data_IF_485439493989
#
_entry.id   IF_485439493989
#
_cell.length_a   1.000
_cell.length_b   1.000
_cell.length_c   1.000
_cell.angle_alpha   90.00
_cell.angle_beta   90.00
_cell.angle_gamma   90.00
#
_symmetry.space_group_name_H-M   'P 1'
#
loop_
_entity.id
_entity.type
_entity.pdbx_description
1 polymer ?
#
# COMPACT_ATOMS: atom_id res chain seq x y z
N UNK A 1 -19.49 -9.60 18.54
CA UNK A 1 -18.43 -9.26 18.61
C UNK A 1 -18.28 -8.97 19.56
N UNK A 2 -17.16 -9.61 20.76
CA UNK A 2 -17.55 -9.57 22.16
C UNK A 2 -17.28 -7.63 22.74
N UNK A 3 -17.53 -7.54 23.74
CA UNK A 3 -17.23 -6.22 24.26
C UNK A 3 -15.73 -5.66 24.44
N UNK A 4 -14.65 -6.72 25.12
CA UNK A 4 -14.17 -6.92 25.31
C UNK A 4 -12.82 -6.41 23.66
N UNK A 5 -13.20 -7.15 22.78
CA UNK A 5 -12.90 -6.99 21.58
C UNK A 5 -13.35 -5.20 21.04
N UNK A 6 -14.28 -4.86 21.27
CA UNK A 6 -14.82 -3.46 21.07
C UNK A 6 -14.02 -2.89 21.68
N UNK A 7 -13.77 -2.77 23.03
CA UNK A 7 -13.05 -1.84 24.17
C UNK A 7 -11.52 -1.94 23.75
N UNK A 8 -10.82 -2.86 23.20
CA UNK A 8 -9.42 -2.72 22.73
C UNK A 8 -10.07 -2.28 21.11
N UNK A 9 -10.36 -2.16 20.37
CA UNK A 9 -10.41 -1.25 18.95
C UNK A 9 -10.46 -0.16 19.00
N UNK A 10 -11.44 0.48 20.29
CA UNK A 10 -11.43 1.90 20.82
C UNK A 10 -10.00 2.31 21.40
N UNK A 11 -9.42 1.44 22.35
CA UNK A 11 -8.29 2.09 22.89
C UNK A 11 -7.30 2.30 21.78
N UNK A 12 -7.22 1.41 20.35
CA UNK A 12 -5.81 1.86 19.58
C UNK A 12 -6.45 2.05 19.14
N UNK A 13 -7.87 2.38 18.20
CA UNK A 13 -8.28 4.04 17.91
C UNK A 13 -7.82 5.12 18.77
N UNK A 14 -7.21 5.39 19.76
CA UNK A 14 -7.21 6.87 20.39
C UNK A 14 -5.84 6.77 20.38
N UNK A 15 -4.87 5.43 20.56
CA UNK A 15 -3.27 5.36 20.55
C UNK A 15 -3.37 5.80 18.97
N UNK A 16 -3.97 5.33 18.08
CA UNK A 16 -3.55 6.23 16.60
C UNK A 16 -3.86 7.15 16.00
N UNK A 17 -5.05 7.90 16.76
CA UNK A 17 -5.26 9.13 16.66
C UNK A 17 -4.45 9.92 17.25
N UNK A 18 -3.55 9.99 17.99
CA UNK A 18 -2.65 10.99 18.44
C UNK A 18 -1.67 10.48 18.44
N UNK A 19 -1.18 9.26 18.42
CA UNK A 19 0.23 9.02 17.35
C UNK A 19 0.18 9.73 15.79
N UNK A 20 -0.85 10.24 14.71
CA UNK A 20 -0.24 10.85 13.90
C UNK A 20 -1.04 12.20 13.81
N UNK A 21 -1.66 12.35 14.70
CA UNK A 21 -1.65 13.62 15.24
C UNK A 21 -2.92 14.26 14.29
N UNK A 22 -4.47 13.37 14.24
CA UNK A 22 -5.42 13.63 13.17
C UNK A 22 -6.46 13.54 14.63
N UNK A 23 -7.49 14.59 13.91
CA UNK A 23 -8.89 14.61 14.42
C UNK A 23 -9.84 13.39 14.31
N UNK A 24 -10.72 12.97 15.10
CA UNK A 24 -11.91 12.21 14.92
C UNK A 24 -12.87 12.27 13.63
N UNK A 25 -12.76 13.61 13.52
CA UNK A 25 -13.67 14.20 11.89
C UNK A 25 -12.60 13.87 10.81
N UNK A 26 -11.34 14.19 11.00
CA UNK A 26 -10.48 13.69 9.85
C UNK A 26 -10.58 12.15 9.65
N UNK A 27 -10.09 11.53 10.68
CA UNK A 27 -10.21 9.83 10.66
C UNK A 27 -11.43 9.53 9.80
N UNK A 28 -12.65 9.98 10.03
CA UNK A 28 -13.99 9.99 9.76
C UNK A 28 -13.83 9.62 8.18
N UNK A 29 -13.70 11.60 7.53
CA UNK A 29 -13.34 11.46 6.51
C UNK A 29 -12.20 10.86 5.45
N UNK A 30 -11.40 10.09 6.41
CA UNK A 30 -10.67 9.76 5.44
C UNK A 30 -10.87 8.15 5.58
N UNK A 31 -11.71 7.78 6.34
CA UNK A 31 -11.86 5.93 5.61
C UNK A 31 -13.40 5.94 5.87
N UNK A 32 -13.92 6.81 5.40
CA UNK A 32 -15.66 6.82 4.99
C UNK A 32 -16.54 6.29 6.08
N UNK A 33 -16.13 6.68 7.58
CA UNK A 33 -17.15 6.24 8.72
C UNK A 33 -17.54 6.88 9.13
N UNK A 34 -18.73 7.05 9.72
CA UNK A 34 -20.13 8.30 10.18
C UNK A 34 -19.57 8.78 11.34
N UNK A 35 -18.98 10.06 11.44
CA UNK A 35 -18.63 10.71 12.67
C UNK A 35 -19.22 10.22 13.95
N UNK A 36 -20.62 10.50 13.91
CA UNK A 36 -21.53 10.03 14.62
C UNK A 36 -21.27 8.64 15.32
N UNK A 37 -20.68 8.11 14.75
CA UNK A 37 -20.09 6.61 14.65
C UNK A 37 -19.14 6.46 15.78
N UNK A 38 -18.07 7.36 15.11
CA UNK A 38 -16.47 7.45 15.36
C UNK A 38 -16.88 7.85 16.75
N UNK A 39 -17.46 9.16 17.30
CA UNK A 39 -17.78 9.65 18.38
C UNK A 39 -18.14 8.82 19.73
N UNK A 40 -19.60 7.68 19.40
CA UNK A 40 -19.97 7.27 20.19
C UNK A 40 -19.17 6.12 20.96
N UNK A 41 -18.37 5.29 19.72
CA UNK A 41 -17.28 4.46 19.94
C UNK A 41 -16.21 4.65 20.60
N UNK A 42 -15.76 6.05 20.63
CA UNK A 42 -14.45 6.88 21.43
C UNK A 42 -14.76 7.07 23.01
N UNK A 43 -16.23 7.79 22.89
CA UNK A 43 -17.13 7.65 24.11
C UNK A 43 -17.66 6.35 25.01
N UNK A 44 -16.50 4.82 24.72
CA UNK A 44 -17.52 3.78 25.07
C UNK A 44 -18.95 3.50 24.98
N UNK A 45 -19.38 3.93 23.77
CA UNK A 45 -20.73 3.77 23.44
C UNK A 45 -20.66 2.84 22.07
N UNK A 46 -22.05 2.12 22.17
CA UNK A 46 -21.96 0.78 21.23
C UNK A 46 -23.33 1.00 20.42
N UNK A 47 -23.92 2.45 20.13
CA UNK A 47 -24.78 2.33 19.64
C UNK A 47 -25.10 3.71 19.52
N UNK A 48 -25.93 4.35 18.29
CA UNK A 48 -26.06 6.09 17.98
C UNK A 48 -27.40 6.09 18.67
N UNK A 49 -27.97 7.44 18.48
CA UNK A 49 -29.12 7.91 18.99
C UNK A 49 -29.91 8.14 17.70
N UNK A 50 -31.03 7.54 17.30
CA UNK A 50 -31.77 7.90 15.91
C UNK A 50 -33.43 8.13 16.27
N UNK A 51 -32.86 9.84 16.55
CA UNK A 51 -34.65 10.72 17.13
C UNK A 51 -34.13 10.25 18.87
N UNK A 52 -35.17 11.02 19.69
CA UNK A 52 -35.29 11.44 20.77
C UNK A 52 -34.75 10.06 22.33
N UNK A 53 -35.26 9.19 21.66
CA UNK A 53 -35.76 8.12 22.51
C UNK A 53 -35.18 6.33 21.94
N UNK A 54 -34.62 6.93 20.62
CA UNK A 54 -34.67 5.34 19.85
C UNK A 54 -32.77 4.90 19.13
N UNK A 55 -32.36 3.90 20.64
CA UNK A 55 -31.02 3.72 20.72
C UNK A 55 -31.26 2.50 18.97
N UNK A 56 -30.01 3.07 17.93
CA UNK A 56 -29.85 1.73 16.88
C UNK A 56 -28.20 1.88 17.59
N UNK A 57 -28.10 -0.14 18.02
CA UNK A 57 -26.54 -0.56 17.97
C UNK A 57 -25.91 -0.48 16.78
N UNK A 58 -24.77 0.11 16.70
CA UNK A 58 -23.32 -0.10 16.27
C UNK A 58 -23.26 -0.96 15.69
N UNK A 59 -23.65 -1.51 13.92
CA UNK A 59 -23.38 -2.25 13.15
C UNK A 59 -21.80 -3.08 13.33
N UNK A 60 -21.02 -4.09 13.88
CA UNK A 60 -19.95 -4.69 14.13
C UNK A 60 -18.84 -4.38 13.08
N UNK A 61 -19.52 -4.00 11.74
CA UNK A 61 -19.09 -3.82 10.47
C UNK A 61 -17.86 -2.50 10.48
N UNK A 62 -18.65 -1.53 11.77
CA UNK A 62 -17.80 -0.20 11.56
C UNK A 62 -16.48 -0.22 12.57
N UNK A 63 -16.69 -1.46 13.73
CA UNK A 63 -15.58 -1.73 14.44
C UNK A 63 -14.38 -2.68 13.69
N UNK A 64 -14.82 -3.25 12.93
CA UNK A 64 -14.42 -4.05 12.08
C UNK A 64 -13.39 -3.04 10.73
N UNK A 65 -14.09 -2.21 10.11
CA UNK A 65 -13.66 -1.16 9.67
C UNK A 65 -12.60 0.00 9.84
N UNK A 66 -12.96 0.54 11.24
CA UNK A 66 -11.78 0.76 12.45
C UNK A 66 -10.51 0.23 12.57
N UNK A 67 -11.03 -0.98 12.56
CA UNK A 67 -9.67 -2.18 13.25
C UNK A 67 -8.77 -2.55 12.06
N UNK A 68 -9.09 -2.80 10.95
CA UNK A 68 -8.54 -2.41 9.14
C UNK A 68 -8.07 -1.22 9.16
N UNK A 69 -8.38 -0.04 9.62
CA UNK A 69 -8.06 1.37 9.11
C UNK A 69 -6.60 1.48 9.72
N UNK A 70 -6.70 0.73 11.15
CA UNK A 70 -5.80 1.68 12.07
C UNK A 70 -4.78 0.42 12.05
N UNK A 71 -4.90 -0.56 11.35
CA UNK A 71 -4.17 -2.13 11.02
C UNK A 71 -4.12 -3.03 12.34
N UNK A 72 -5.16 -2.70 13.31
CA UNK A 72 -5.52 -3.61 14.69
C UNK A 72 -5.79 -4.85 14.29
N UNK A 73 -4.87 -5.72 14.51
CA UNK A 73 -5.39 -7.18 13.80
C UNK A 73 -6.42 -7.78 15.12
N UNK A 74 -7.57 -8.56 14.82
CA UNK A 74 -8.71 -8.86 15.58
C UNK A 74 -8.35 -10.39 16.10
N UNK A 75 -7.72 -11.19 15.07
CA UNK A 75 -7.53 -12.85 14.65
C UNK A 75 -6.20 -12.65 15.02
N UNK A 76 -6.04 -14.43 15.05
CA UNK A 76 -4.56 -14.64 14.82
C UNK A 76 -3.96 -13.97 13.64
N UNK A 77 -2.47 -14.46 13.55
CA UNK A 77 -1.57 -13.43 12.56
C UNK A 77 -0.49 -14.37 11.93
N UNK A 78 -0.80 -15.06 11.05
CA UNK A 78 -0.99 -16.29 10.43
C UNK A 78 0.90 -15.79 9.13
N UNK A 79 0.66 -14.76 9.28
CA UNK A 79 1.88 -13.88 8.15
C UNK A 79 2.42 -12.88 8.41
N UNK A 80 3.61 -12.64 9.18
CA UNK A 80 4.02 -11.35 9.65
C UNK A 80 4.93 -11.41 8.47
N UNK A 81 5.31 -9.68 8.87
CA UNK A 81 6.29 -8.51 7.91
C UNK A 81 7.66 -9.28 8.19
N UNK A 82 8.48 -9.34 7.08
CA UNK A 82 9.90 -10.16 7.17
C UNK A 82 10.88 -8.82 6.30
N UNK A 83 11.52 -8.53 7.15
CA UNK A 83 12.45 -7.72 6.92
C UNK A 83 13.64 -8.46 5.39
N UNK A 84 13.26 -8.72 4.40
CA UNK A 84 13.83 -9.00 2.95
C UNK A 84 14.35 -7.68 2.59
N UNK A 85 16.03 -8.76 1.22
CA UNK A 85 16.90 -7.66 1.30
C UNK A 85 15.91 -6.63 0.13
N UNK A 86 14.56 -6.97 -0.48
CA UNK A 86 13.41 -6.24 -1.17
C UNK A 86 13.04 -5.27 -0.76
N UNK A 87 12.85 -5.51 0.99
CA UNK A 87 12.60 -4.62 1.89
C UNK A 87 13.20 -3.63 2.09
N UNK A 88 14.09 -3.82 2.44
CA UNK A 88 15.40 -2.54 2.42
C UNK A 88 15.87 -1.66 1.72
N UNK A 89 15.71 -2.16 0.66
CA UNK A 89 15.44 -1.42 -0.64
C UNK A 89 14.65 -0.67 -0.90
N UNK A 90 13.57 -1.26 -1.64
CA UNK A 90 12.46 -0.32 -1.37
C UNK A 90 12.18 0.47 0.03
N UNK A 91 11.73 0.34 1.27
CA UNK A 91 12.44 1.57 2.40
C UNK A 91 12.77 2.42 1.88
N UNK A 92 14.54 2.34 1.90
CA UNK A 92 15.33 3.34 1.57
C UNK A 92 15.21 4.01 0.87
N UNK A 93 14.86 3.80 -0.71
CA UNK A 93 13.95 4.55 -1.79
C UNK A 93 12.82 5.51 -1.45
N UNK A 94 12.15 5.10 -0.38
CA UNK A 94 10.76 5.62 -0.22
C UNK A 94 11.46 6.87 0.85
N UNK A 95 12.16 6.14 1.87
CA UNK A 95 12.59 7.24 2.62
C UNK A 95 13.38 8.50 2.13
N UNK A 96 14.76 8.26 1.94
CA UNK A 96 15.13 8.86 0.80
C UNK A 96 14.29 10.03 -0.12
N UNK A 97 13.31 9.49 -0.66
CA UNK A 97 12.26 10.35 -1.65
C UNK A 97 11.61 11.33 -1.22
N UNK A 98 11.17 10.26 0.07
CA UNK A 98 10.21 11.52 1.56
C UNK A 98 11.08 12.59 1.53
N UNK A 99 12.19 12.79 1.79
CA UNK A 99 13.34 13.57 2.45
C UNK A 99 13.63 14.50 1.72
N UNK A 100 14.64 14.14 0.63
CA UNK A 100 14.82 14.70 -0.58
C UNK A 100 13.90 15.34 -1.88
N UNK A 101 13.02 14.43 -1.58
CA UNK A 101 11.94 14.67 -3.09
C UNK A 101 12.14 14.77 -4.55
N UNK A 102 12.95 13.28 -4.24
CA UNK A 102 13.63 12.66 -5.23
C UNK A 102 12.46 11.60 -6.34
N UNK A 103 12.83 11.95 -7.52
CA UNK A 103 12.10 11.37 -8.21
C UNK A 103 12.83 9.87 -8.87
N UNK A 104 11.99 8.98 -8.16
CA UNK A 104 12.55 7.17 -8.56
C UNK A 104 11.89 6.11 -9.07
N UNK A 105 12.39 5.64 -9.87
CA UNK A 105 11.29 4.28 -10.64
C UNK A 105 12.06 2.67 -9.70
N UNK A 106 10.92 2.36 -8.90
CA UNK A 106 11.38 0.97 -8.31
C UNK A 106 11.01 0.05 -9.45
N UNK A 107 11.66 -1.09 -9.74
CA UNK A 107 11.75 -1.83 -10.17
C UNK A 107 11.98 -3.26 -9.86
N UNK A 108 10.98 -4.35 -9.82
CA UNK A 108 11.27 -5.77 -9.24
C UNK A 108 10.62 -6.50 -9.33
N UNK A 109 10.33 -8.18 -9.44
CA UNK A 109 9.91 -8.89 -9.67
C UNK A 109 7.82 -8.91 -9.22
N UNK A 110 6.78 -9.32 -9.94
CA UNK A 110 6.17 -9.70 -9.39
C UNK A 110 6.23 -10.53 -7.86
N UNK A 111 5.48 -10.03 -6.70
CA UNK A 111 5.04 -10.71 -5.70
C UNK A 111 6.25 -10.65 -4.93
N UNK A 112 7.17 -10.05 -5.08
CA UNK A 112 8.54 -9.52 -4.28
C UNK A 112 8.10 -8.30 -2.93
N UNK A 113 7.06 -8.06 -2.82
CA UNK A 113 6.38 -7.28 -1.59
C UNK A 113 6.21 -5.67 -1.97
N UNK A 114 6.93 -5.19 -3.04
CA UNK A 114 6.84 -4.06 -3.83
C UNK A 114 4.92 -3.09 -3.20
N UNK A 115 3.73 -3.63 -3.63
CA UNK A 115 2.63 -2.92 -3.04
C UNK A 115 2.04 -2.97 -1.81
N UNK A 116 2.55 -4.15 -1.09
CA UNK A 116 2.86 -4.48 0.63
C UNK A 116 3.17 -3.23 0.95
N UNK A 117 4.31 -2.83 0.49
CA UNK A 117 5.28 -2.11 1.70
C UNK A 117 5.01 -0.66 1.40
N UNK A 118 4.18 0.04 -0.32
CA UNK A 118 4.18 0.80 -0.44
C UNK A 118 2.71 1.49 0.40
N UNK A 119 1.84 0.38 0.95
CA UNK A 119 0.69 0.09 0.99
C UNK A 119 1.48 0.91 3.15
N UNK A 120 2.30 -0.01 3.51
CA UNK A 120 2.65 -0.16 4.46
C UNK A 120 3.30 1.36 5.37
N UNK A 121 4.02 1.83 4.08
CA UNK A 121 4.84 3.16 4.35
C UNK A 121 3.34 4.18 4.29
N UNK A 122 2.95 3.97 3.29
CA UNK A 122 1.28 5.36 3.52
C UNK A 122 0.80 5.43 4.98
N UNK A 123 0.64 4.02 5.36
CA UNK A 123 0.12 3.92 6.57
C UNK A 123 1.36 4.35 7.43
N UNK A 124 2.38 4.55 7.83
CA UNK A 124 3.59 5.26 8.61
C UNK A 124 3.33 6.34 8.52
N UNK A 125 3.23 7.06 7.52
CA UNK A 125 3.04 8.44 7.07
C UNK A 125 1.93 9.58 6.14
N UNK A 126 0.57 9.02 6.99
CA UNK A 126 -0.30 9.53 6.19
C UNK A 126 -0.51 10.81 5.98
N UNK A 127 0.22 11.87 6.75
CA UNK A 127 0.41 13.14 6.14
C UNK A 127 0.76 13.75 5.26
N UNK A 128 2.13 12.61 4.75
CA UNK A 128 3.05 12.62 3.98
C UNK A 128 2.93 11.90 2.71
N UNK A 129 2.23 11.00 2.60
CA UNK A 129 2.55 9.03 1.71
C UNK A 129 1.17 9.68 0.85
N UNK A 130 1.01 9.50 -0.18
CA UNK A 130 0.04 9.35 -1.04
C UNK A 130 0.40 8.13 -1.84
N UNK A 131 -0.71 7.23 -2.03
CA UNK A 131 -0.16 6.12 -3.46
C UNK A 131 -1.90 6.39 -4.24
N UNK A 132 -1.12 5.87 -5.76
CA UNK A 132 -2.17 5.76 -6.82
C UNK A 132 -1.62 4.24 -7.42
N UNK A 133 -2.98 3.55 -7.00
CA UNK A 133 -2.40 2.27 -8.03
C UNK A 133 -3.15 2.71 -9.47
N UNK A 134 -2.10 2.51 -10.25
CA UNK A 134 -2.88 2.27 -11.56
C UNK A 134 -3.66 1.33 -12.24
N UNK A 135 -4.53 1.74 -12.74
CA UNK A 135 -5.26 0.33 -13.33
C UNK A 135 -5.06 0.61 -14.96
N UNK A 136 -5.08 -0.53 -15.50
CA UNK A 136 -4.58 -0.92 -17.22
C UNK A 136 -5.64 -0.06 -17.87
N UNK A 137 -7.00 0.42 -17.39
CA UNK A 137 -7.93 1.00 -17.61
C UNK A 137 -7.93 2.69 -17.70
N UNK A 138 -6.93 3.14 -16.83
CA UNK A 138 -7.26 4.56 -16.56
C UNK A 138 -6.51 4.87 -17.49
N UNK A 139 -7.51 6.38 -17.68
CA UNK A 139 -7.00 7.58 -18.57
C UNK A 139 -6.59 8.69 -17.70
N UNK A 140 -5.83 9.47 -18.35
CA UNK A 140 -4.85 10.26 -18.08
C UNK A 140 -6.11 10.79 -16.56
N UNK A 141 -7.49 10.86 -17.52
CA UNK A 141 -8.42 11.95 -16.33
C UNK A 141 -8.99 11.22 -15.01
N UNK A 142 -8.50 10.20 -15.52
CA UNK A 142 -8.67 8.73 -14.00
C UNK A 142 -7.37 9.32 -12.84
N UNK A 143 -6.67 8.99 -13.72
CA UNK A 143 -5.21 9.18 -12.41
C UNK A 143 -5.43 10.47 -11.50
N UNK A 144 -5.88 11.44 -12.76
CA UNK A 144 -6.11 12.93 -11.90
C UNK A 144 -6.74 12.63 -10.81
N UNK A 145 -8.00 12.41 -10.95
CA UNK A 145 -9.21 11.80 -10.48
C UNK A 145 -8.51 11.78 -8.53
N UNK A 146 -8.19 10.34 -9.07
CA UNK A 146 -7.28 9.52 -8.18
C UNK A 146 -6.07 10.34 -7.35
N UNK A 147 -5.71 11.30 -8.16
CA UNK A 147 -4.87 11.98 -7.25
C UNK A 147 -5.29 13.24 -6.67
N UNK A 148 -6.17 14.05 -7.25
CA UNK A 148 -6.90 14.29 -6.61
C UNK A 148 -7.60 14.02 -5.25
N UNK A 149 -8.50 13.06 -5.25
CA UNK A 149 -9.36 12.55 -4.28
C UNK A 149 -8.10 12.07 -3.06
N UNK A 150 -6.64 11.44 -3.38
CA UNK A 150 -5.67 10.82 -2.26
C UNK A 150 -5.45 12.58 -2.12
N UNK A 151 -5.30 13.68 -2.55
CA UNK A 151 -4.63 14.73 -1.22
C UNK A 151 -6.06 15.78 -1.20
N UNK A 152 -7.23 14.86 -1.16
CA UNK A 152 -8.25 15.52 -1.16
C UNK A 152 -8.73 17.41 -1.27
N UNK A 153 -8.65 17.30 -2.73
CA UNK A 153 -8.25 18.45 -3.54
C UNK A 153 -9.60 18.81 -4.16
N UNK A 154 -10.36 19.65 -3.81
CA UNK A 154 -11.75 20.08 -5.22
C UNK A 154 -11.02 20.68 -6.33
N UNK A 155 -10.89 19.92 -7.27
CA UNK A 155 -10.45 20.73 -8.13
C UNK A 155 -11.29 21.10 -9.22
N UNK A 156 -10.83 21.67 -10.61
CA UNK A 156 -11.43 21.86 -11.56
C UNK A 156 -11.90 20.85 -12.57
N UNK A 157 -12.40 21.29 -13.59
CA UNK A 157 -12.92 20.12 -15.13
C UNK A 157 -11.86 19.89 -15.74
N UNK A 158 -10.57 20.24 -15.86
CA UNK A 158 -9.72 20.58 -16.80
C UNK A 158 -8.34 19.92 -16.36
N UNK A 159 -7.71 18.89 -17.18
CA UNK A 159 -6.62 18.51 -16.77
C UNK A 159 -5.58 19.09 -16.43
N UNK A 160 -5.39 20.41 -17.15
CA UNK A 160 -4.16 21.44 -17.09
C UNK A 160 -4.60 21.93 -15.36
N UNK A 161 -5.98 22.33 -15.22
CA UNK A 161 -6.49 23.15 -13.76
C UNK A 161 -5.54 21.89 -12.53
N UNK A 162 -6.38 20.71 -12.92
CA UNK A 162 -5.86 19.34 -11.81
C UNK A 162 -4.30 19.17 -11.88
N UNK A 163 -3.35 19.04 -12.26
CA UNK A 163 -2.01 19.55 -12.55
C UNK A 163 -1.78 20.52 -11.78
N UNK A 164 -2.30 21.67 -11.94
CA UNK A 164 -1.77 23.15 -11.05
C UNK A 164 -2.50 23.15 -9.48
N UNK A 165 -3.69 22.15 -9.34
CA UNK A 165 -3.79 22.55 -8.39
C UNK A 165 -3.00 21.08 -7.25
N UNK A 166 -2.83 20.28 -7.82
CA UNK A 166 -2.29 18.76 -7.44
C UNK A 166 -0.33 19.75 -6.78
N UNK A 167 0.24 20.53 -8.06
CA UNK A 167 1.21 20.97 -7.94
C UNK A 167 1.34 21.80 -6.70
N UNK A 168 0.17 23.16 -6.96
CA UNK A 168 0.20 23.87 -5.59
C UNK A 168 -0.28 23.29 -4.30
N UNK A 169 -0.53 22.03 -4.09
CA UNK A 169 -1.40 21.15 -2.60
C UNK A 169 0.28 20.71 -2.15
N UNK A 170 1.02 19.80 -3.11
CA UNK A 170 1.81 19.38 -2.61
C UNK A 170 3.33 20.02 -1.96
N UNK A 171 3.29 21.27 -3.17
CA UNK A 171 4.79 22.54 -2.77
C UNK A 171 3.75 23.09 -1.44
N UNK A 172 2.47 23.07 -1.11
CA UNK A 172 2.09 23.94 -0.23
C UNK A 172 2.34 22.95 1.38
N UNK A 173 2.21 22.02 1.36
CA UNK A 173 2.15 20.66 2.21
C UNK A 173 4.29 21.04 2.72
N UNK A 174 4.87 20.96 1.99
CA UNK A 174 6.36 21.33 1.84
C UNK A 174 6.79 22.36 2.56
N UNK A 175 5.95 23.44 2.30
CA UNK A 175 6.13 24.63 3.32
C UNK A 175 5.64 24.87 4.24
N UNK A 176 4.66 23.92 4.62
CA UNK A 176 4.14 23.47 6.15
C UNK A 176 5.15 22.81 6.54
N UNK A 177 5.88 22.77 6.08
CA UNK A 177 7.00 21.52 6.95
C UNK A 177 6.87 19.94 6.64
N UNK A 178 5.76 19.65 5.99
CA UNK A 178 5.62 18.32 5.44
C UNK A 178 6.64 17.48 4.76
N UNK A 179 7.21 16.69 4.50
CA UNK A 179 7.46 15.93 3.03
C UNK A 179 6.79 14.74 2.29
N UNK A 180 5.93 15.99 1.16
CA UNK A 180 4.93 15.10 0.53
C UNK A 180 5.71 13.83 -0.49
N UNK A 181 5.36 12.72 -0.64
CA UNK A 181 5.52 11.98 -1.67
C UNK A 181 3.89 11.14 -1.81
N UNK A 182 4.35 10.66 -3.35
CA UNK A 182 3.34 10.58 -4.37
C UNK A 182 3.87 9.57 -5.07
N UNK A 183 2.92 8.32 -4.80
CA UNK A 183 4.00 7.22 -4.91
C UNK A 183 2.73 6.55 -6.28
N UNK A 184 3.11 5.99 -7.61
CA UNK A 184 2.62 5.47 -9.07
C UNK A 184 2.79 3.84 -8.67
N UNK A 185 2.04 3.19 -7.80
CA UNK A 185 1.98 1.59 -8.05
C UNK A 185 1.64 0.70 -9.14
N UNK A 186 1.97 0.25 -9.40
CA UNK A 186 1.36 -0.60 -11.48
C UNK A 186 1.73 0.36 -12.16
N UNK A 187 3.08 0.74 -12.12
CA UNK A 187 3.18 1.95 -12.86
C UNK A 187 3.27 1.39 -14.64
N UNK A 188 3.58 0.08 -15.23
CA UNK A 188 3.15 -0.33 -16.37
C UNK A 188 2.79 -0.01 -16.96
N UNK A 189 0.82 0.11 -16.37
CA UNK A 189 -0.11 0.28 -17.28
C UNK A 189 -0.73 1.93 -17.08
N UNK A 190 0.89 2.82 -16.77
CA UNK A 190 0.40 4.30 -17.10
C UNK A 190 0.96 4.42 -18.89
N UNK A 191 -0.31 4.86 -19.42
CA UNK A 191 -0.38 5.28 -21.09
C UNK A 191 0.64 6.45 -21.29
N UNK A 192 1.32 6.70 -22.60
CA UNK A 192 2.00 7.32 -23.14
C UNK A 192 2.04 8.53 -22.63
N UNK A 193 0.51 8.92 -23.11
CA UNK A 193 0.03 10.27 -22.57
C UNK A 193 -0.13 10.54 -21.35
N UNK A 194 0.13 9.54 -20.10
CA UNK A 194 -0.03 9.94 -19.10
C UNK A 194 1.54 10.14 -18.31
N UNK A 195 2.45 9.25 -19.03
CA UNK A 195 4.05 9.42 -18.33
C UNK A 195 4.10 11.12 -19.20
N UNK A 196 3.74 11.32 -20.29
CA UNK A 196 4.08 12.69 -20.57
C UNK A 196 3.92 13.71 -19.88
N UNK A 197 2.82 13.64 -18.65
CA UNK A 197 2.35 14.59 -17.52
C UNK A 197 3.34 14.19 -16.57
N UNK A 198 3.77 13.12 -16.20
CA UNK A 198 4.99 12.69 -15.93
C UNK A 198 6.07 13.91 -15.73
N UNK A 199 6.97 14.25 -16.56
CA UNK A 199 7.65 14.84 -16.70
C UNK A 199 7.24 16.48 -16.32
N UNK A 200 5.73 17.12 -15.98
CA UNK A 200 5.77 18.41 -15.89
C UNK A 200 5.19 17.87 -14.54
N UNK A 201 4.85 17.15 -13.61
CA UNK A 201 5.12 16.83 -12.36
C UNK A 201 6.09 16.67 -11.51
N UNK A 202 6.62 16.28 -12.46
CA UNK A 202 8.82 16.21 -12.24
C UNK A 202 9.37 17.20 -12.24
N UNK A 203 9.28 18.30 -13.15
CA UNK A 203 9.70 19.94 -13.33
C UNK A 203 9.68 20.68 -12.49
N UNK A 204 8.22 20.81 -11.26
CA UNK A 204 7.61 21.09 -10.83
C UNK A 204 7.74 21.27 -9.14
N UNK A 205 7.77 19.67 -8.99
CA UNK A 205 7.85 19.05 -7.59
C UNK A 205 9.14 18.40 -7.42
N UNK A 206 10.19 18.75 -7.95
CA UNK A 206 11.39 17.95 -7.49
C UNK A 206 12.08 18.69 -6.50
N UNK A 207 12.89 18.30 -5.75
CA UNK A 207 13.13 18.55 -4.00
C UNK A 207 11.78 19.31 -3.38
N UNK A 208 10.48 18.99 -3.66
CA UNK A 208 9.71 19.62 -3.25
C UNK A 208 8.65 18.37 -2.77
N UNK A 209 8.08 17.20 -3.73
CA UNK A 209 7.86 16.24 -3.30
C UNK A 209 8.40 15.04 -4.39
N UNK A 210 8.35 14.20 -3.05
CA UNK A 210 9.26 12.72 -4.00
C UNK A 210 8.12 12.11 -4.44
N UNK A 211 8.36 11.61 -6.19
CA UNK A 211 7.82 11.12 -6.94
C UNK A 211 8.26 9.39 -7.37
N UNK A 212 7.47 8.88 -6.80
CA UNK A 212 7.83 7.30 -6.67
C UNK A 212 7.40 6.28 -8.14
N UNK A 213 7.50 5.68 -9.11
CA UNK A 213 7.20 5.19 -9.80
C UNK A 213 7.39 3.87 -9.35
N UNK A 214 6.45 2.53 -9.21
CA UNK A 214 6.49 1.23 -8.79
C UNK A 214 5.96 0.46 -10.00
N UNK A 215 6.60 -0.92 -10.61
CA UNK A 215 6.59 -1.30 -11.35
C UNK A 215 7.45 -2.75 -11.55
N UNK A 216 6.97 -3.43 -12.54
CA UNK A 216 7.63 -4.45 -13.27
C UNK A 216 8.75 -3.98 -14.43
N UNK A 217 9.70 -4.67 -15.02
CA UNK A 217 10.24 -4.50 -15.75
C UNK A 217 9.68 -4.84 -17.15
N UNK A 218 8.34 -4.23 -17.21
CA UNK A 218 7.87 -3.89 -18.11
C UNK A 218 7.63 -2.51 -18.68
N UNK A 219 7.65 -1.50 -17.53
CA UNK A 219 7.90 -0.73 -17.15
C UNK A 219 8.63 -0.07 -17.57
N UNK A 220 9.98 -0.17 -17.98
CA UNK A 220 11.38 -0.26 -18.20
C UNK A 220 11.19 -0.27 -20.27
N UNK A 221 10.84 -1.69 -20.13
CA UNK A 221 10.96 -1.77 -21.81
C UNK A 221 9.95 -0.62 -22.56
N UNK A 222 8.76 -0.57 -21.85
CA UNK A 222 8.03 0.63 -22.50
C UNK A 222 8.61 1.69 -22.50
N UNK A 223 9.32 2.55 -21.29
CA UNK A 223 10.00 3.80 -21.51
C UNK A 223 11.23 3.68 -22.63
N UNK A 224 12.03 2.68 -22.53
CA UNK A 224 12.92 2.37 -23.65
C UNK A 224 12.20 2.65 -24.99
N UNK A 225 11.10 1.81 -25.30
CA UNK A 225 10.51 1.67 -26.81
C UNK A 225 10.01 2.90 -27.42
N UNK A 226 9.39 3.56 -26.16
CA UNK A 226 8.75 5.29 -26.54
C UNK A 226 10.34 6.39 -26.91
N UNK A 227 10.69 6.00 -25.84
CA UNK A 227 12.65 6.83 -26.46
C UNK A 227 12.98 6.67 -26.88
N UNK A 228 13.16 5.22 -27.80
CA UNK A 228 14.07 4.78 -29.54
C UNK A 228 13.11 5.44 -30.46
N UNK A 229 11.77 5.22 -30.38
CA UNK A 229 10.55 5.68 -31.25
C UNK A 229 10.50 7.32 -31.26
N UNK A 230 11.62 8.23 -30.67
CA UNK A 230 11.46 9.28 -30.23
C UNK A 230 9.91 10.37 -29.82
N UNK A 231 8.92 9.65 -29.54
CA UNK A 231 7.66 9.64 -29.08
C UNK A 231 7.81 11.55 -28.20
N UNK A 232 7.01 12.29 -28.61
CA UNK A 232 6.83 13.59 -28.35
C UNK A 232 6.83 13.32 -26.44
N UNK A 233 7.54 14.18 -25.56
CA UNK A 233 8.08 14.21 -24.09
C UNK A 233 8.65 13.33 -23.60
N UNK A 234 8.71 11.99 -24.48
CA UNK A 234 9.48 10.90 -23.75
C UNK A 234 10.88 10.66 -23.75
N UNK A 235 11.81 10.96 -24.41
CA UNK A 235 13.26 11.49 -24.25
C UNK A 235 13.55 12.28 -22.75
N UNK A 236 12.78 13.41 -23.18
CA UNK A 236 12.98 14.39 -21.38
C UNK A 236 12.30 14.18 -20.54
N UNK A 237 11.55 12.83 -20.51
CA UNK A 237 10.88 12.28 -19.22
C UNK A 237 11.75 11.80 -18.50
N UNK A 238 12.44 10.47 -19.89
CA UNK A 238 13.53 9.64 -19.81
C UNK A 238 14.43 10.42 -18.79
N UNK A 239 14.99 11.49 -19.49
CA UNK A 239 16.42 11.65 -18.99
C UNK A 239 16.34 12.42 -17.48
N UNK A 240 15.61 12.73 -17.24
CA UNK A 240 15.22 12.80 -15.67
C UNK A 240 14.97 11.88 -14.62
N UNK A 241 14.74 11.16 -15.25
CA UNK A 241 14.56 9.47 -14.32
C UNK A 241 15.53 8.48 -14.56
N UNK A 242 16.17 9.00 -15.71
CA UNK A 242 17.32 7.99 -15.82
C UNK A 242 18.21 6.82 -14.82
N UNK A 243 18.94 8.44 -14.03
CA UNK A 243 19.55 7.96 -12.79
C UNK A 243 19.06 7.61 -11.30
N UNK A 244 17.36 7.83 -11.50
CA UNK A 244 16.45 7.94 -10.24
C UNK A 244 16.25 5.93 -10.26
N UNK A 245 16.31 5.18 -12.02
CA UNK A 245 15.67 3.69 -11.67
C UNK A 245 16.53 2.78 -10.53
N UNK A 246 15.49 2.24 -9.74
CA UNK A 246 16.28 1.17 -9.14
C UNK A 246 15.70 -0.02 -8.70
N UNK A 247 16.68 -0.97 -9.54
CA UNK A 247 16.30 -2.28 -9.86
C UNK A 247 16.78 -3.29 -8.28
N UNK A 248 15.31 -3.84 -7.71
CA UNK A 248 15.42 -4.61 -6.41
C UNK A 248 16.11 -5.97 -6.97
N UNK A 249 16.70 -6.51 -6.08
CA UNK A 249 17.40 -8.02 -6.34
C UNK A 249 16.11 -8.65 -6.24
N UNK A 250 16.40 -9.54 -7.19
CA UNK A 250 15.47 -10.78 -7.19
C UNK A 250 15.24 -11.69 -5.77
N UNK A 251 13.73 -12.30 -6.41
CA UNK A 251 13.66 -13.03 -4.42
C UNK A 251 14.84 -14.34 -4.68
N UNK A 252 14.81 -14.18 -3.20
CA UNK A 252 15.70 -15.55 -2.64
C UNK A 252 15.04 -16.31 -2.79
N UNK A 253 14.68 -17.49 -3.53
CA UNK A 253 13.93 -19.07 -3.39
C UNK A 253 14.48 -19.90 -2.21
N UNK A 254 15.35 -19.34 -1.49
CA UNK A 254 15.49 -20.03 -0.38
C UNK A 254 14.25 -19.59 0.67
N UNK A 255 14.18 -18.58 0.55
CA UNK A 255 12.81 -18.25 1.64
C UNK A 255 13.19 -18.28 2.89
N UNK A 256 14.72 -17.87 3.30
CA UNK A 256 15.02 -17.99 4.26
C UNK A 256 14.72 -17.40 5.88
N UNK A 257 14.04 -16.31 5.10
CA UNK A 257 13.35 -15.34 6.46
C UNK A 257 12.38 -15.85 6.94
N UNK A 258 11.40 -16.17 6.18
CA UNK A 258 10.03 -16.88 5.92
C UNK A 258 10.20 -18.41 6.68
N UNK A 259 11.00 -19.10 6.42
CA UNK A 259 10.93 -20.61 6.92
C UNK A 259 11.88 -21.07 7.23
N UNK A 260 12.86 -20.52 8.24
CA UNK A 260 13.99 -21.02 8.91
C UNK A 260 13.41 -21.15 10.58
N UNK A 261 11.67 -20.93 10.44
CA UNK A 261 11.25 -21.52 11.58
C UNK A 261 10.87 -22.88 11.70
N UNK A 262 10.88 -23.31 10.73
CA UNK A 262 9.71 -24.61 10.63
C UNK A 262 10.60 -25.94 10.91
N UNK A 263 10.17 -26.60 11.08
CA UNK A 263 10.51 -28.23 11.99
C UNK A 263 10.55 -29.40 10.98
N UNK A 264 9.96 -28.90 9.85
CA UNK A 264 9.38 -30.18 8.77
C UNK A 264 10.11 -29.65 7.55
N UNK A 265 11.53 -30.53 7.48
CA UNK A 265 12.06 -30.00 6.33
C UNK A 265 11.94 -30.32 5.02
N UNK A 266 11.06 -31.05 4.71
CA UNK A 266 10.50 -31.90 3.02
C UNK A 266 9.39 -30.69 2.90
N UNK A 267 8.62 -30.11 4.04
CA UNK A 267 7.77 -28.72 4.24
C UNK A 267 8.27 -27.92 3.43
N UNK A 268 10.15 -27.40 3.93
CA UNK A 268 10.56 -26.41 3.46
C UNK A 268 11.15 -26.97 2.21
N UNK A 269 11.79 -27.72 1.71
CA UNK A 269 11.91 -28.22 -0.01
C UNK A 269 10.65 -27.95 -0.70
N UNK A 270 9.68 -28.45 -0.54
CA UNK A 270 7.95 -28.39 -1.22
C UNK A 270 8.16 -26.79 -1.52
N UNK A 271 8.54 -26.05 -0.49
CA UNK A 271 8.24 -24.69 -0.54
C UNK A 271 9.13 -23.88 -1.71
N UNK A 272 10.67 -24.11 -1.45
CA UNK A 272 11.47 -23.54 -2.19
C UNK A 272 11.43 -24.47 -3.72
N UNK A 273 10.51 -25.43 -3.80
CA UNK A 273 10.61 -26.34 -5.44
C UNK A 273 9.81 -25.70 -6.08
N UNK A 274 8.47 -24.83 -5.22
CA UNK A 274 7.44 -25.23 -5.94
C UNK A 274 6.50 -23.56 -5.66
N UNK A 275 7.56 -22.78 -5.01
CA UNK A 275 7.09 -21.20 -4.99
C UNK A 275 8.24 -20.39 -5.16
N UNK A 276 8.03 -19.17 -6.21
CA UNK A 276 9.21 -18.76 -6.66
C UNK A 276 9.07 -17.00 -6.07
N UNK A 277 7.65 -16.66 -5.31
CA UNK A 277 7.31 -15.52 -4.70
C UNK A 277 6.74 -15.69 -3.47
N UNK A 278 7.17 -14.26 -2.57
CA UNK A 278 6.60 -14.22 -1.57
C UNK A 278 5.09 -14.11 -1.46
N UNK A 279 4.26 -13.90 -2.26
CA UNK A 279 2.98 -14.17 -2.35
C UNK A 279 2.91 -15.57 -3.01
N UNK A 280 3.63 -16.27 -3.68
CA UNK A 280 3.08 -17.66 -3.95
C UNK A 280 3.23 -18.83 -2.24
N UNK A 281 4.42 -18.49 -1.30
CA UNK A 281 4.28 -18.97 -0.60
C UNK A 281 3.00 -18.47 0.55
N UNK A 282 2.96 -17.00 0.79
CA UNK A 282 1.69 -16.50 1.11
C UNK A 282 0.46 -17.53 1.15
N UNK A 283 -0.20 -17.44 -0.14
CA UNK A 283 -1.42 -18.13 -0.69
C UNK A 283 -1.21 -19.35 -0.20
N UNK A 284 0.39 -20.64 -0.27
CA UNK A 284 0.09 -21.84 0.38
C UNK A 284 0.22 -21.87 1.57
N UNK A 285 1.03 -21.51 2.53
CA UNK A 285 1.22 -21.20 3.77
C UNK A 285 0.01 -20.98 4.69
N UNK A 286 -0.47 -19.96 4.29
CA UNK A 286 -1.62 -18.63 5.32
C UNK A 286 -2.75 -20.00 5.19
N UNK A 287 -3.38 -20.30 4.44
CA UNK A 287 -4.33 -21.54 4.26
C UNK A 287 -3.89 -22.80 5.44
N UNK A 288 -2.73 -23.43 5.51
CA UNK A 288 -2.46 -24.30 5.88
C UNK A 288 -2.06 -24.53 7.23
N UNK A 289 -1.78 -22.92 7.14
CA UNK A 289 -1.39 -22.92 8.86
C UNK A 289 -2.59 -22.92 9.69
N UNK A 290 -3.73 -22.04 8.97
CA UNK A 290 -5.26 -21.52 9.28
C UNK A 290 -5.71 -23.31 9.88
N UNK A 291 -5.32 -24.01 8.78
CA UNK A 291 -5.83 -25.94 8.87
C UNK A 291 -5.08 -26.36 9.64
N UNK A 292 -3.95 -25.99 10.20
CA UNK A 292 -3.16 -26.96 11.74
C UNK A 292 -3.46 -26.30 13.14
N UNK A 293 -4.20 -25.37 12.82
CA UNK A 293 -4.86 -24.72 14.12
C UNK A 293 -5.96 -25.13 14.34
N UNK A 294 -6.34 -25.30 13.27
CA UNK A 294 -7.96 -26.01 13.52
C UNK A 294 -8.39 -26.81 13.76
N UNK A 295 -7.63 -27.86 12.94
CA UNK A 295 -6.87 -28.87 13.24
C UNK A 295 -6.10 -29.82 15.16
N UNK A 296 -5.49 -28.56 15.30
CA UNK A 296 -4.19 -28.59 16.37
C UNK A 296 -3.65 -29.75 15.98
N UNK A 297 -2.97 -29.96 14.50
CA UNK A 297 -1.65 -30.86 14.22
C UNK A 297 -0.64 -29.83 13.66
N UNK A 298 0.46 -30.29 13.07
CA UNK A 298 2.00 -29.36 13.19
C UNK A 298 1.69 -29.36 11.49
N UNK A 299 1.89 -28.37 11.04
CA UNK A 299 2.25 -27.36 9.73
C UNK A 299 3.22 -28.97 9.42
N UNK A 300 2.85 -29.43 8.16
CA UNK A 300 3.67 -30.55 7.62
C UNK A 300 3.34 -30.27 5.90
N UNK A 301 4.18 -30.77 5.29
CA UNK A 301 3.81 -31.10 3.91
C UNK A 301 2.70 -32.06 3.41
N UNK A 302 2.52 -32.92 3.92
CA UNK A 302 0.91 -33.55 4.01
C UNK A 302 -0.26 -32.56 4.40
N UNK A 303 0.20 -31.72 4.94
CA UNK A 303 -1.20 -30.75 5.42
C UNK A 303 -1.25 -30.09 4.68
N UNK A 304 -0.20 -29.54 3.64
CA UNK A 304 -0.14 -28.49 2.35
C UNK A 304 -0.77 -29.33 1.30
N UNK A 305 -0.34 -30.35 0.82
CA UNK A 305 -0.80 -30.85 -0.35
C UNK A 305 -1.87 -31.04 -0.02
N UNK A 306 -2.62 -31.74 1.28
CA UNK A 306 -4.19 -31.91 1.48
C UNK A 306 -5.01 -30.80 1.35
N UNK A 307 -4.53 -29.54 1.68
CA UNK A 307 -5.45 -27.99 1.65
C UNK A 307 -5.00 -27.64 0.38
N UNK A 308 -4.31 -28.51 -0.58
CA UNK A 308 -4.38 -27.48 -1.85
C UNK A 308 -4.42 -28.54 -2.73
N UNK A 309 -5.35 -29.86 -2.32
CA UNK A 309 -5.53 -30.53 -3.52
C UNK A 309 -4.96 -30.94 -3.99
N UNK A 310 -3.31 -31.41 -3.47
CA UNK A 310 -2.33 -31.79 -4.16
C UNK A 310 -2.18 -33.39 -3.77
N UNK A 311 -1.22 -34.21 -4.72
CA UNK A 311 -1.26 -35.46 -4.20
C UNK A 311 -0.50 -36.07 -3.29
N UNK A 312 -0.60 -36.59 -2.22
CA UNK A 312 -0.01 -37.06 -0.75
C UNK A 312 1.03 -37.24 -1.47
N UNK A 313 2.23 -37.59 -0.37
CA UNK A 313 3.32 -38.10 -0.15
C UNK A 313 3.76 -39.85 -0.55
#
# INVERSE_FOLDING_TARGET
MNKDLKLNITEKLEDYLKKNEMSANEFSDSYNIPSNYISQIRNGKDFVMAGEDKKVMIHPKYYRQIAKSIGFKMEKEYWRTKVTPQFNQILGVLEDAKEFGYTNIIIGETGCGKSYLSDLFVKSYIKDAFKITVGSMDTISDLLDKICESLKIQSGTSKSKRIKDIIKKLTSLKLEGYEPILIFDEAEYLKQSTLCNMKELHDHLNQHCGLILIGTDQLIKKLEQLRKKNKDGMPQFYSRIKFGIRYLKSIDTNFSEFVGGFQDKDLVKFLQNYCTSYRELHDVLVPAMREADRLREPLTENLVRKVLNLPPL
#
